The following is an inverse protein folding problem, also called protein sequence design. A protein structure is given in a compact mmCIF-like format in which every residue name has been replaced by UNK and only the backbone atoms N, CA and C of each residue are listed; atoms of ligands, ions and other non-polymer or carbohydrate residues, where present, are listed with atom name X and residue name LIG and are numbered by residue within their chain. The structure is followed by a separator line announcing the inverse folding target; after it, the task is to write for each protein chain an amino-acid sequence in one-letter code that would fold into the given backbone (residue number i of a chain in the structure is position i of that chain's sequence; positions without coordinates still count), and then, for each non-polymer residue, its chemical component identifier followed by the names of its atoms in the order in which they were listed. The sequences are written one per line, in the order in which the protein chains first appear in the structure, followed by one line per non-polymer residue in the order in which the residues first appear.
data_IF_771294841649
#
_entry.id   IF_771294841649
#
_cell.length_a   1.000
_cell.length_b   1.000
_cell.length_c   1.000
_cell.angle_alpha   90.00
_cell.angle_beta   90.00
_cell.angle_gamma   90.00
#
_symmetry.space_group_name_H-M   'P 1'
#
loop_
_entity.id
_entity.type
_entity.pdbx_description
1 polymer ?
#
# COMPACT_ATOMS: atom_id res chain seq x y z
N UNK A 1 -6.08 11.85 2.81
CA UNK A 1 -5.83 11.60 4.62
C UNK A 1 -4.92 10.57 4.38
N UNK A 2 -3.46 10.31 5.16
CA UNK A 2 -2.16 9.63 5.14
C UNK A 2 -2.77 8.59 5.61
N UNK A 3 -2.10 7.17 5.81
CA UNK A 3 -2.16 6.02 6.46
C UNK A 3 -1.78 6.38 8.48
N UNK A 4 -1.05 7.28 8.24
CA UNK A 4 -0.84 8.02 10.05
C UNK A 4 -1.79 8.64 10.49
N UNK A 5 -2.60 9.62 9.53
CA UNK A 5 -4.16 9.73 10.54
C UNK A 5 -4.50 9.03 11.12
N UNK A 6 -5.13 7.86 10.24
CA UNK A 6 -6.00 6.88 11.32
C UNK A 6 -5.73 5.99 12.43
N UNK A 7 -3.70 5.58 12.46
CA UNK A 7 -3.32 4.77 13.34
C UNK A 7 -3.85 5.66 14.68
N UNK A 8 -3.45 6.80 14.67
CA UNK A 8 -3.66 7.80 16.01
C UNK A 8 -5.27 7.92 16.58
N UNK A 9 -5.92 7.73 15.76
CA UNK A 9 -7.26 8.52 16.05
C UNK A 9 -8.12 7.63 16.97
N UNK A 10 -7.56 6.12 17.43
CA UNK A 10 -8.23 5.46 18.15
C UNK A 10 -7.35 5.17 19.99
N UNK A 11 -7.07 6.05 20.06
CA UNK A 11 -6.71 6.61 21.24
C UNK A 11 -7.15 8.00 22.20
N UNK A 12 -8.42 7.91 21.92
CA UNK A 12 -8.70 8.94 23.47
C UNK A 12 -9.01 8.13 24.52
N UNK A 13 -8.52 8.36 25.32
CA UNK A 13 -8.48 8.10 27.04
C UNK A 13 -7.44 7.76 27.58
N UNK A 14 -6.81 9.11 28.17
CA UNK A 14 -5.85 9.22 29.26
C UNK A 14 -5.14 10.03 29.17
N UNK A 15 -5.39 12.01 29.71
CA UNK A 15 -4.61 12.65 29.93
C UNK A 15 -3.51 12.57 31.15
N UNK A 16 -2.36 12.46 31.01
CA UNK A 16 -1.28 13.34 32.27
C UNK A 16 -1.25 14.48 32.16
N UNK A 17 -1.46 15.75 32.61
CA UNK A 17 -0.86 16.62 32.67
C UNK A 17 0.71 17.13 32.60
N UNK A 18 0.97 17.97 31.65
CA UNK A 18 2.04 18.35 30.82
C UNK A 18 1.81 19.62 31.59
N UNK A 19 3.11 20.01 32.74
CA UNK A 19 3.50 21.48 32.95
C UNK A 19 3.76 21.99 31.93
N UNK A 20 3.08 23.50 32.23
CA UNK A 20 3.81 24.45 31.48
C UNK A 20 5.46 25.05 31.12
N UNK A 21 5.90 24.69 29.85
CA UNK A 21 7.20 25.61 29.96
C UNK A 21 6.89 26.68 28.93
N UNK A 22 6.78 27.76 29.30
CA UNK A 22 6.69 29.11 28.89
C UNK A 22 8.28 29.46 28.27
N UNK A 23 8.67 29.38 27.24
CA UNK A 23 9.03 29.70 26.14
C UNK A 23 8.90 31.12 25.72
N UNK A 24 10.11 32.23 25.92
CA UNK A 24 10.45 33.48 25.61
C UNK A 24 10.31 33.56 24.18
N UNK A 25 9.39 34.26 23.83
CA UNK A 25 9.37 34.95 22.35
C UNK A 25 10.16 36.30 22.65
N UNK A 26 11.42 36.23 22.12
CA UNK A 26 12.26 37.97 21.56
C UNK A 26 13.52 36.99 20.88
N UNK A 27 13.64 37.69 20.46
CA UNK A 27 15.48 37.91 19.12
C UNK A 27 15.03 36.97 18.04
N UNK A 28 14.59 36.98 17.40
CA UNK A 28 15.56 37.28 15.82
C UNK A 28 14.47 37.97 14.86
N UNK A 29 14.81 39.22 14.85
CA UNK A 29 15.17 40.10 13.68
C UNK A 29 15.84 40.78 12.98
N UNK A 30 15.74 41.07 11.73
CA UNK A 30 17.13 40.95 11.23
C UNK A 30 17.94 39.94 10.37
N UNK A 31 17.52 39.46 8.83
CA UNK A 31 18.20 39.66 7.67
C UNK A 31 17.60 39.26 6.84
N UNK A 32 16.62 39.56 6.18
CA UNK A 32 16.32 39.91 4.82
C UNK A 32 17.48 40.51 3.93
N UNK A 33 18.19 39.39 3.24
CA UNK A 33 18.70 39.17 1.66
C UNK A 33 17.90 38.82 0.87
N UNK A 34 17.33 39.35 0.21
CA UNK A 34 16.44 38.49 -1.48
C UNK A 34 17.67 38.05 -2.14
N UNK A 35 18.14 37.06 -2.14
CA UNK A 35 18.67 36.12 -3.02
C UNK A 35 17.33 35.72 -3.54
N UNK A 36 17.76 36.69 -5.67
CA UNK A 36 16.84 35.87 -6.52
C UNK A 36 16.95 34.64 -6.51
N UNK A 37 15.90 33.72 -6.72
CA UNK A 37 15.35 32.37 -6.78
C UNK A 37 15.84 31.69 -8.54
N UNK A 38 17.28 31.90 -8.86
CA UNK A 38 16.74 31.59 -9.99
C UNK A 38 16.36 29.79 -9.52
N UNK A 39 15.46 29.25 -11.40
CA UNK A 39 15.11 28.19 -10.74
C UNK A 39 16.01 26.94 -10.76
N UNK A 40 16.34 26.48 -9.91
CA UNK A 40 17.93 25.24 -9.78
C UNK A 40 16.89 24.46 -11.35
N UNK A 41 17.87 23.84 -11.76
CA UNK A 41 17.95 23.17 -13.16
C UNK A 41 17.78 21.57 -12.09
N UNK A 42 16.73 21.20 -12.91
CA UNK A 42 16.48 19.97 -12.11
C UNK A 42 17.26 18.94 -12.38
N UNK A 43 18.67 18.96 -11.45
CA UNK A 43 19.00 17.10 -11.26
C UNK A 43 18.21 16.01 -11.47
N UNK A 44 18.70 15.03 -12.05
CA UNK A 44 18.04 13.83 -12.40
C UNK A 44 18.21 12.99 -10.62
N UNK A 45 16.95 12.55 -10.21
CA UNK A 45 16.83 12.38 -8.17
C UNK A 45 18.12 11.05 -8.90
N UNK A 46 19.28 11.23 -8.60
CA UNK A 46 20.75 10.02 -8.07
C UNK A 46 20.30 9.77 -7.07
N UNK A 47 19.46 9.18 -5.84
CA UNK A 47 18.78 8.92 -4.77
C UNK A 47 18.10 7.37 -5.11
N UNK A 48 19.05 6.20 -5.57
CA UNK A 48 18.10 4.55 -5.22
C UNK A 48 17.14 4.82 -4.08
N UNK A 49 16.13 4.31 -4.28
CA UNK A 49 14.83 4.20 -3.31
C UNK A 49 14.59 2.82 -3.31
N UNK A 50 14.77 2.12 -2.53
CA UNK A 50 14.25 1.10 -2.59
C UNK A 50 12.88 0.35 -2.78
N UNK A 51 12.28 0.81 -3.74
CA UNK A 51 11.02 0.97 -4.57
C UNK A 51 10.89 -0.39 -5.29
N UNK A 52 9.93 -0.90 -5.32
CA UNK A 52 10.11 -2.16 -6.80
C UNK A 52 10.23 -0.68 -8.15
N UNK A 53 9.39 0.07 -8.69
CA UNK A 53 8.94 0.59 -9.21
C UNK A 53 9.32 2.02 -9.67
N UNK A 54 9.84 2.73 -10.16
CA UNK A 54 10.12 3.99 -10.46
C UNK A 54 8.46 4.53 -10.74
N UNK A 55 8.96 6.04 -10.56
CA UNK A 55 7.48 6.59 -10.21
C UNK A 55 7.36 7.86 -11.44
N UNK A 56 6.87 7.96 -12.10
CA UNK A 56 6.61 8.58 -13.38
C UNK A 56 5.27 9.58 -13.46
N UNK A 57 5.96 11.10 -14.12
CA UNK A 57 4.64 12.02 -14.29
C UNK A 57 4.45 11.68 -15.88
N UNK A 58 2.84 11.66 -16.27
CA UNK A 58 2.98 11.35 -17.54
C UNK A 58 2.03 12.82 -18.15
N UNK A 59 2.13 12.92 -18.89
CA UNK A 59 1.01 13.66 -20.02
C UNK A 59 0.33 13.27 -21.10
N UNK A 60 -0.58 13.27 -21.24
CA UNK A 60 -1.21 12.32 -22.48
C UNK A 60 -2.70 12.68 -22.30
N UNK A 61 -2.83 12.88 -23.83
CA UNK A 61 -4.63 13.11 -24.29
C UNK A 61 -5.03 11.35 -24.11
N UNK A 62 -5.96 11.72 -23.11
CA UNK A 62 -7.21 10.07 -22.78
C UNK A 62 -7.90 10.03 -24.24
N UNK A 63 -7.79 9.04 -25.17
CA UNK A 63 -8.44 8.95 -26.84
C UNK A 63 -9.98 9.36 -26.12
N UNK A 64 -10.83 8.52 -25.54
CA UNK A 64 -12.23 8.34 -25.27
C UNK A 64 -12.72 9.85 -24.96
N UNK A 65 -11.99 11.05 -24.36
CA UNK A 65 -12.27 12.19 -23.96
C UNK A 65 -11.92 13.20 -24.87
N UNK A 66 -10.70 12.79 -25.43
CA UNK A 66 -9.50 13.79 -26.20
C UNK A 66 -9.47 15.56 -25.31
N UNK A 67 -9.13 14.38 -24.15
CA UNK A 67 -8.58 15.60 -22.76
C UNK A 67 -7.00 15.34 -22.37
N UNK A 68 -6.66 16.32 -22.71
CA UNK A 68 -5.09 16.10 -21.56
C UNK A 68 -5.40 15.74 -19.78
N UNK A 69 -4.26 15.14 -19.75
CA UNK A 69 -4.53 14.55 -18.39
C UNK A 69 -3.28 14.48 -18.19
N UNK A 70 -2.84 14.52 -16.38
CA UNK A 70 -1.53 14.41 -16.05
C UNK A 70 -1.93 13.63 -15.05
N UNK A 71 -1.24 12.29 -15.15
CA UNK A 71 -1.02 11.51 -14.62
C UNK A 71 0.43 10.54 -13.42
N UNK A 72 0.10 10.57 -12.39
CA UNK A 72 1.21 9.72 -11.83
C UNK A 72 1.38 8.05 -12.13
N UNK A 73 1.73 7.30 -12.95
CA UNK A 73 2.37 5.81 -12.85
C UNK A 73 3.63 5.66 -12.38
N UNK A 74 3.58 4.15 -12.43
CA UNK A 74 4.47 3.51 -11.63
C UNK A 74 5.23 1.94 -13.21
N UNK A 75 6.67 2.30 -13.05
CA UNK A 75 7.32 1.07 -13.77
C UNK A 75 8.39 0.91 -13.78
N UNK A 76 9.13 -0.12 -14.51
CA UNK A 76 10.58 -0.37 -14.32
C UNK A 76 11.12 0.63 -15.04
N UNK A 77 10.97 1.59 -15.62
CA UNK A 77 11.32 2.04 -16.77
C UNK A 77 10.59 2.59 -17.57
N UNK A 78 10.89 4.00 -18.64
CA UNK A 78 10.02 4.73 -19.31
C UNK A 78 9.30 3.86 -20.30
N UNK A 79 9.48 2.97 -20.82
CA UNK A 79 9.29 1.96 -22.33
C UNK A 79 7.86 0.77 -21.23
N UNK A 80 7.72 0.43 -19.91
CA UNK A 80 7.24 0.19 -19.27
C UNK A 80 6.24 0.61 -18.93
N UNK A 81 6.02 2.28 -18.47
CA UNK A 81 5.36 3.77 -18.75
C UNK A 81 4.32 3.41 -19.65
N UNK A 82 4.96 3.50 -20.95
CA UNK A 82 4.43 3.80 -22.28
C UNK A 82 3.24 2.33 -22.61
N UNK A 83 3.60 0.95 -22.34
CA UNK A 83 3.21 0.53 -22.65
C UNK A 83 1.67 -0.16 -21.63
N UNK A 84 1.65 0.81 -20.90
CA UNK A 84 0.34 0.84 -20.02
C UNK A 84 -0.33 1.97 -20.67
N UNK A 85 -0.67 2.62 -22.06
CA UNK A 85 -0.81 4.47 -22.34
C UNK A 85 -1.65 3.83 -23.79
N UNK A 86 -1.82 2.53 -23.03
CA UNK A 86 -2.99 1.90 -24.97
C UNK A 86 -3.95 2.78 -25.01
N UNK A 87 -4.78 3.87 -23.83
CA UNK A 87 -5.94 4.25 -23.80
C UNK A 87 -5.62 5.44 -24.30
N UNK A 88 -4.33 5.88 -24.38
CA UNK A 88 -3.70 7.53 -24.66
C UNK A 88 -3.46 7.57 -25.60
N UNK A 89 -3.29 9.10 -26.61
CA UNK A 89 -1.90 9.14 -27.58
C UNK A 89 -1.00 9.04 -27.23
N UNK A 90 0.04 8.91 -27.95
CA UNK A 90 1.36 9.30 -27.98
C UNK A 90 1.33 10.51 -26.39
N UNK A 91 2.32 10.26 -25.34
CA UNK A 91 2.38 11.45 -24.47
C UNK A 91 3.37 12.51 -24.65
N UNK A 92 2.81 13.36 -24.56
CA UNK A 92 3.21 14.84 -24.30
C UNK A 92 4.97 14.86 -23.82
N UNK A 93 4.60 13.70 -22.55
CA UNK A 93 6.07 14.11 -21.49
C UNK A 93 5.98 12.76 -20.69
N UNK A 94 6.86 12.24 -20.37
CA UNK A 94 7.07 11.31 -19.84
C UNK A 94 8.56 11.58 -18.67
N UNK A 95 7.93 11.98 -17.42
CA UNK A 95 8.87 12.54 -16.58
C UNK A 95 9.70 11.63 -15.49
N UNK A 96 10.58 11.00 -15.36
CA UNK A 96 10.91 10.40 -13.72
C UNK A 96 11.10 11.33 -12.90
N UNK A 97 10.05 10.84 -11.62
CA UNK A 97 10.13 11.99 -10.42
C UNK A 97 10.55 11.09 -8.99
N UNK A 98 11.31 11.94 -8.41
CA UNK A 98 11.33 11.25 -6.91
C UNK A 98 10.80 11.13 -6.07
N UNK A 99 10.63 9.91 -5.37
CA UNK A 99 9.87 9.80 -4.43
C UNK A 99 9.68 10.68 -2.81
N UNK A 100 8.49 10.97 -2.43
CA UNK A 100 8.98 11.86 -1.53
C UNK A 100 9.83 10.96 -0.49
N UNK A 101 10.43 12.18 0.54
CA UNK A 101 11.16 11.94 1.55
C UNK A 101 10.58 11.62 2.61
N UNK A 102 10.52 11.13 3.35
CA UNK A 102 10.18 10.81 4.73
C UNK A 102 9.80 11.87 5.63
N UNK A 103 8.74 12.21 5.96
CA UNK A 103 8.12 13.67 7.05
C UNK A 103 8.87 13.62 8.07
N UNK A 104 8.80 15.01 9.09
CA UNK A 104 9.51 14.99 10.05
C UNK A 104 8.96 14.10 11.13
N UNK A 105 7.63 13.68 11.31
CA UNK A 105 6.73 12.86 12.29
C UNK A 105 6.89 11.53 11.90
N UNK A 106 7.68 11.16 10.38
CA UNK A 106 7.88 9.60 10.75
C UNK A 106 9.58 9.57 11.32
N UNK A 107 10.35 10.71 10.53
CA UNK A 107 11.55 10.31 11.11
C UNK A 107 11.83 10.65 12.97
N UNK A 108 11.20 11.46 13.17
CA UNK A 108 10.63 11.39 14.57
C UNK A 108 10.35 9.93 15.29
N UNK A 109 8.97 9.50 14.93
CA UNK A 109 8.86 8.15 15.23
C UNK A 109 10.09 7.10 14.88
N UNK A 110 10.46 7.18 13.54
CA UNK A 110 11.61 6.44 13.53
C UNK A 110 12.82 6.11 14.81
N UNK A 111 13.01 7.46 15.08
CA UNK A 111 13.96 7.94 16.05
C UNK A 111 13.32 7.03 17.64
N UNK A 112 12.36 7.22 17.98
CA UNK A 112 11.72 6.63 19.15
C UNK A 112 11.68 5.58 18.95
N UNK A 113 11.14 4.11 17.99
CA UNK A 113 11.75 2.73 17.29
C UNK A 113 12.84 2.06 17.71
N UNK A 114 14.02 3.48 17.85
CA UNK A 114 15.56 3.30 17.31
C UNK A 114 15.59 2.37 15.86
N UNK A 115 14.88 2.84 14.93
CA UNK A 115 15.26 2.26 13.45
C UNK A 115 16.28 3.16 13.01
N UNK A 116 16.94 2.85 12.06
CA UNK A 116 18.21 2.84 11.36
C UNK A 116 17.62 3.51 10.19
N UNK A 117 17.49 4.78 9.67
CA UNK A 117 16.80 5.22 9.05
C UNK A 117 17.90 4.63 7.83
N UNK A 118 17.99 4.04 6.69
CA UNK A 118 18.57 4.04 5.09
C UNK A 118 18.82 4.92 4.26
N UNK A 119 20.34 5.38 3.50
CA UNK A 119 20.20 6.50 2.78
C UNK A 119 19.60 5.69 1.66
N UNK A 120 19.07 7.27 1.25
CA UNK A 120 17.66 7.44 -0.26
C UNK A 120 16.44 6.75 0.61
N UNK A 121 16.06 6.62 1.76
CA UNK A 121 14.93 6.30 2.30
C UNK A 121 13.47 7.10 1.97
N UNK A 122 12.51 6.63 0.99
CA UNK A 122 11.71 7.76 0.80
C UNK A 122 10.42 7.36 2.28
N UNK A 123 9.37 8.08 1.42
CA UNK A 123 8.66 8.05 2.72
C UNK A 123 7.53 6.63 2.90
N UNK A 124 7.68 6.14 1.61
CA UNK A 124 6.74 4.91 1.57
C UNK A 124 7.71 3.50 2.33
N UNK A 125 9.34 3.63 2.11
CA UNK A 125 9.66 2.99 2.83
C UNK A 125 10.35 2.98 4.28
N UNK A 126 9.84 4.32 4.59
CA UNK A 126 9.87 4.53 6.12
C UNK A 126 8.75 4.18 6.78
N UNK A 127 7.71 4.24 5.97
CA UNK A 127 6.10 3.29 6.52
C UNK A 127 6.39 1.93 6.57
N UNK A 128 7.23 1.33 5.74
CA UNK A 128 7.14 -0.19 6.30
C UNK A 128 8.06 -0.82 7.17
N UNK A 129 9.38 0.18 7.32
CA UNK A 129 9.88 -0.48 8.32
C UNK A 129 9.36 0.50 9.81
N UNK A 130 8.98 1.13 9.52
CA UNK A 130 7.89 1.82 10.75
C UNK A 130 6.83 0.24 11.25
N UNK A 131 6.01 -0.22 10.29
CA UNK A 131 5.31 -1.02 10.95
C UNK A 131 5.81 -2.65 11.12
N UNK A 132 7.33 -2.91 10.54
CA UNK A 132 7.90 -4.07 10.66
C UNK A 132 8.12 -3.93 12.63
N UNK A 133 8.89 -2.56 12.68
CA UNK A 133 9.34 -2.41 14.33
C UNK A 133 8.25 -2.28 15.41
N UNK A 134 7.14 -1.49 14.80
CA UNK A 134 5.70 -1.76 15.56
C UNK A 134 5.44 -3.45 15.98
N UNK A 135 5.04 -3.86 14.59
CA UNK A 135 4.63 -5.25 15.10
C UNK A 135 5.95 -6.25 15.94
N UNK A 136 7.55 -5.96 16.11
CA UNK A 136 8.33 -6.71 16.71
C UNK A 136 7.88 -6.21 17.98
N UNK A 137 7.97 -4.80 18.25
CA UNK A 137 7.41 -4.49 19.78
C UNK A 137 6.08 -4.94 20.15
N UNK A 138 4.94 -5.35 19.79
CA UNK A 138 4.02 -6.00 20.02
C UNK A 138 4.26 -7.35 20.11
N UNK A 139 5.36 -8.21 19.63
CA UNK A 139 5.46 -9.40 19.94
C UNK A 139 4.57 -10.57 20.65
N UNK A 140 5.19 -9.54 21.75
CA UNK A 140 4.20 -9.85 23.49
C UNK A 140 2.28 -10.34 23.29
N UNK A 141 1.93 -9.40 22.36
CA UNK A 141 0.86 -9.77 22.13
C UNK A 141 0.28 -10.61 21.47
N UNK A 142 1.26 -11.70 20.69
CA UNK A 142 0.95 -12.79 19.72
C UNK A 142 1.14 -13.84 20.46
N UNK A 143 0.48 -14.92 20.71
CA UNK A 143 0.93 -16.13 21.10
C UNK A 143 2.20 -16.95 19.95
N UNK A 144 2.64 -16.28 19.32
CA UNK A 144 3.82 -16.35 18.14
C UNK A 144 4.55 -15.53 18.09
N UNK A 145 6.26 -15.84 18.25
CA UNK A 145 6.92 -15.46 18.05
C UNK A 145 7.03 -14.46 16.05
N UNK A 146 7.60 -13.11 16.98
CA UNK A 146 7.20 -12.59 15.38
C UNK A 146 8.54 -12.90 14.75
N UNK A 147 7.95 -12.94 13.73
CA UNK A 147 9.15 -13.44 12.22
C UNK A 147 9.10 -12.37 10.91
N UNK A 148 9.45 -11.62 10.71
CA UNK A 148 9.99 -11.03 9.34
C UNK A 148 9.79 -11.90 8.66
N UNK A 149 8.31 -11.94 7.47
CA UNK A 149 7.85 -12.64 6.42
C UNK A 149 7.95 -12.46 5.09
N UNK A 150 9.01 -12.15 4.42
CA UNK A 150 9.55 -11.70 3.28
C UNK A 150 8.64 -11.87 2.38
N UNK A 151 7.71 -11.09 1.04
CA UNK A 151 6.75 -11.29 0.55
C UNK A 151 7.01 -12.38 -0.86
N UNK A 152 6.26 -13.64 -0.80
CA UNK A 152 6.74 -14.63 -1.75
C UNK A 152 6.84 -14.04 -2.93
N UNK A 153 7.48 -14.88 -4.02
CA UNK A 153 7.74 -14.23 -5.75
C UNK A 153 6.43 -13.96 -6.20
N UNK A 154 5.30 -15.26 -6.02
CA UNK A 154 3.88 -15.07 -6.85
C UNK A 154 3.56 -13.25 -6.10
N UNK A 155 3.71 -13.21 -5.36
CA UNK A 155 2.96 -11.82 -5.11
C UNK A 155 3.59 -10.37 -5.39
N UNK A 156 4.78 -10.85 -5.38
CA UNK A 156 5.94 -9.57 -5.87
C UNK A 156 6.06 -9.59 -7.25
N UNK A 157 5.73 -10.47 -7.69
CA UNK A 157 5.18 -10.40 -9.44
C UNK A 157 4.62 -9.92 -9.84
N UNK A 158 2.81 -10.45 -9.33
CA UNK A 158 1.90 -9.91 -9.01
C UNK A 158 1.65 -8.51 -9.06
N UNK A 159 2.36 -7.46 -8.27
CA UNK A 159 1.99 -6.22 -7.88
C UNK A 159 3.38 -5.80 -9.08
N UNK A 160 4.05 -5.86 -9.34
CA UNK A 160 4.77 -5.47 -10.47
C UNK A 160 3.94 -5.57 -11.93
N UNK A 161 3.42 -6.59 -12.27
CA UNK A 161 2.35 -6.90 -13.76
C UNK A 161 1.71 -5.94 -13.33
N UNK A 162 0.65 -5.35 -11.98
CA UNK A 162 -0.09 -4.73 -12.07
C UNK A 162 0.12 -3.31 -11.36
N UNK A 163 1.52 -3.11 -12.01
CA UNK A 163 2.24 -1.78 -11.84
C UNK A 163 1.94 -0.76 -10.45
N UNK A 164 1.80 -1.58 -8.89
CA UNK A 164 1.72 -1.60 -8.28
C UNK A 164 2.90 -1.48 -7.67
N UNK A 165 3.46 0.13 -6.86
CA UNK A 165 5.05 -0.07 -6.11
C UNK A 165 4.33 -0.15 -4.42
N UNK A 166 5.81 -1.34 -4.29
CA UNK A 166 5.80 -1.64 -2.98
C UNK A 166 7.50 -1.25 -2.33
N UNK A 167 7.42 -0.98 -1.47
CA UNK A 167 8.91 -0.57 -0.38
C UNK A 167 9.23 -2.64 -0.68
N UNK A 168 10.72 -2.52 -0.72
CA UNK A 168 11.22 -3.75 -0.69
C UNK A 168 11.94 -4.24 0.70
N UNK A 169 11.38 -3.05 1.43
CA UNK A 169 11.45 -3.39 2.92
C UNK A 169 10.38 -4.13 3.65
N UNK A 170 9.28 -3.67 2.82
CA UNK A 170 8.08 -4.35 3.32
C UNK A 170 7.82 -5.68 3.41
N UNK A 171 7.20 -6.68 4.72
CA UNK A 171 6.62 -7.97 4.95
C UNK A 171 5.53 -8.09 3.74
N UNK A 172 5.40 -9.50 3.88
CA UNK A 172 3.96 -9.57 2.60
C UNK A 172 2.76 -9.18 3.17
N UNK A 173 2.35 -8.83 4.89
CA UNK A 173 1.23 -8.37 4.43
C UNK A 173 1.23 -6.72 4.28
N UNK A 174 2.44 -5.95 4.46
CA UNK A 174 2.34 -4.49 3.89
C UNK A 174 2.12 -4.55 2.59
N UNK A 175 2.80 -5.48 1.31
CA UNK A 175 2.61 -5.96 0.05
C UNK A 175 1.23 -6.07 -0.59
N UNK A 176 0.84 -6.91 0.73
CA UNK A 176 -0.78 -7.49 0.40
C UNK A 176 -1.81 -6.25 0.45
N UNK A 177 -1.83 -5.44 1.64
CA UNK A 177 -2.19 -3.89 1.90
C UNK A 177 -2.19 -3.10 1.06
N UNK A 178 -0.85 -2.93 0.46
CA UNK A 178 -0.73 -2.12 -0.63
C UNK A 178 -1.28 -2.80 -1.85
N UNK A 179 -1.70 -3.42 -2.07
CA UNK A 179 -2.42 -4.19 -3.64
C UNK A 179 -3.28 -3.92 -3.16
N UNK A 180 -4.31 -4.34 -2.50
CA UNK A 180 -5.60 -4.07 -1.88
C UNK A 180 -5.94 -2.89 -2.22
N UNK A 181 -5.02 -2.00 -1.35
CA UNK A 181 -5.54 -0.59 -1.94
C UNK A 181 -5.48 0.52 -3.08
N UNK A 182 -4.34 0.10 -3.61
CA UNK A 182 -4.11 0.18 -5.02
C UNK A 182 -5.12 -0.35 -6.13
N UNK A 183 -6.04 -1.38 -6.24
CA UNK A 183 -6.61 -2.45 -6.66
C UNK A 183 -8.22 -1.15 -6.90
N UNK A 184 -8.59 -0.85 -7.82
CA UNK A 184 -9.92 0.23 -7.46
C UNK A 184 -11.81 -0.44 -7.77
N UNK A 185 -11.51 -1.56 -8.30
CA UNK A 185 -12.82 -2.14 -8.56
C UNK A 185 -13.02 -2.97 -7.30
N UNK A 186 -14.35 -2.97 -7.08
CA UNK A 186 -14.71 -4.25 -6.08
C UNK A 186 -14.32 -5.76 -6.67
N UNK A 187 -14.69 -5.87 -7.66
CA UNK A 187 -13.89 -7.12 -8.66
C UNK A 187 -12.83 -7.15 -8.10
N UNK A 188 -11.59 -6.36 -8.75
CA UNK A 188 -10.28 -6.57 -8.11
C UNK A 188 -10.29 -7.24 -6.89
N UNK A 189 -10.46 -6.19 -5.90
CA UNK A 189 -10.53 -6.32 -4.45
C UNK A 189 -11.14 -7.80 -3.96
N UNK A 190 -11.97 -8.20 -4.72
CA UNK A 190 -12.65 -9.51 -4.37
C UNK A 190 -12.25 -10.83 -4.62
N UNK A 191 -11.57 -10.76 -6.16
CA UNK A 191 -10.87 -11.24 -6.96
C UNK A 191 -8.93 -11.68 -5.87
N UNK A 192 -8.47 -10.23 -5.49
CA UNK A 192 -7.53 -10.38 -4.83
C UNK A 192 -7.70 -11.28 -3.58
N UNK A 193 -8.65 -11.04 -2.71
CA UNK A 193 -9.15 -11.38 -1.53
C UNK A 193 -9.48 -13.47 -1.60
N UNK A 194 -9.26 -13.92 -3.34
CA UNK A 194 -9.99 -15.00 -3.43
C UNK A 194 -8.83 -15.49 -3.20
N UNK A 195 -7.23 -14.50 -4.13
CA UNK A 195 -6.08 -15.27 -4.44
C UNK A 195 -5.07 -15.25 -3.12
N UNK A 196 -5.35 -14.20 -2.03
CA UNK A 196 -5.38 -14.51 -0.48
C UNK A 196 -5.86 -15.59 -0.06
N UNK A 197 -7.17 -15.88 -0.01
CA UNK A 197 -7.62 -17.26 0.52
C UNK A 197 -7.20 -18.59 0.08
N UNK A 198 -6.29 -18.60 -1.33
CA UNK A 198 -6.01 -19.52 -2.12
C UNK A 198 -4.17 -19.80 -1.64
N UNK A 199 -3.79 -18.85 -1.21
CA UNK A 199 -2.28 -18.77 -0.47
C UNK A 199 -2.82 -19.19 0.76
N UNK A 200 -3.69 -18.71 1.44
CA UNK A 200 -4.25 -19.25 3.26
C UNK A 200 -3.96 -20.97 3.00
N UNK A 201 -4.96 -21.14 2.07
CA UNK A 201 -5.19 -22.79 1.97
C UNK A 201 -4.23 -23.73 1.21
N UNK A 202 -3.41 -23.27 0.45
CA UNK A 202 -2.35 -23.71 -0.54
C UNK A 202 -0.94 -23.49 -0.13
N UNK A 203 -0.65 -22.30 0.65
CA UNK A 203 0.74 -22.08 1.19
C UNK A 203 1.49 -21.58 0.05
N UNK A 204 0.47 -21.30 -1.36
CA UNK A 204 2.01 -19.97 -2.26
C UNK A 204 0.79 -19.80 -2.76
N UNK A 205 1.68 -18.36 -3.19
CA UNK A 205 1.14 -17.42 -4.18
C UNK A 205 0.99 -17.62 -5.42
N UNK A 206 0.07 -17.97 -6.05
CA UNK A 206 -0.19 -18.84 -7.47
C UNK A 206 -1.31 -17.24 -8.39
N UNK A 207 -1.29 -17.04 -9.27
CA UNK A 207 -2.37 -15.87 -9.77
C UNK A 207 -2.65 -16.43 -11.71
N UNK A 208 -2.39 -17.49 -11.92
CA UNK A 208 -2.19 -17.62 -13.04
C UNK A 208 -3.60 -17.79 -13.25
N UNK A 209 -4.94 -17.67 -11.86
CA UNK A 209 -6.03 -17.92 -12.03
C UNK A 209 -6.65 -16.24 -12.15
N UNK A 210 -6.25 -15.68 -12.14
CA UNK A 210 -6.82 -13.97 -12.17
C UNK A 210 -7.72 -13.97 -12.87
N UNK A 211 -7.54 -14.09 -14.06
CA UNK A 211 -9.10 -13.79 -14.71
C UNK A 211 -10.43 -14.92 -14.30
N UNK A 212 -10.03 -16.15 -13.83
CA UNK A 212 -11.08 -16.69 -13.06
C UNK A 212 -11.73 -15.86 -11.92
N UNK A 213 -10.91 -15.47 -11.07
CA UNK A 213 -11.29 -14.86 -9.82
C UNK A 213 -11.80 -13.81 -10.25
N UNK A 214 -11.44 -13.04 -11.10
CA UNK A 214 -12.28 -11.88 -11.48
C UNK A 214 -13.69 -11.98 -11.98
N UNK A 215 -14.25 -13.23 -12.67
CA UNK A 215 -14.96 -13.51 -12.77
C UNK A 215 -16.17 -14.17 -11.53
N UNK A 216 -15.32 -14.92 -11.40
CA UNK A 216 -15.55 -15.52 -9.81
C UNK A 216 -16.32 -14.01 -8.87
N UNK A 217 -15.81 -13.20 -8.91
CA UNK A 217 -15.89 -11.96 -8.08
C UNK A 217 -17.37 -11.35 -8.62
N UNK A 218 -17.13 -11.17 -9.64
CA UNK A 218 -18.39 -10.64 -10.64
C UNK A 218 -19.89 -11.13 -10.30
N UNK A 219 -19.83 -12.63 -9.94
CA UNK A 219 -20.47 -13.24 -9.82
C UNK A 219 -21.12 -13.34 -8.47
N UNK A 220 -19.76 -13.06 -7.46
CA UNK A 220 -20.09 -12.93 -6.00
C UNK A 220 -20.69 -11.66 -5.92
N UNK A 221 -20.40 -10.55 -6.35
CA UNK A 221 -20.72 -9.46 -6.48
C UNK A 221 -22.17 -8.99 -6.53
N UNK A 222 -22.78 -10.34 -7.42
CA UNK A 222 -24.56 -10.03 -7.73
C UNK A 222 -25.24 -10.40 -6.77
N UNK A 223 -24.38 -11.53 -5.89
CA UNK A 223 -24.89 -11.69 -4.59
C UNK A 223 -25.35 -10.57 -3.45
N UNK A 224 -26.55 -10.26 -2.96
CA UNK A 224 -26.71 -9.37 -1.83
C UNK A 224 -26.41 -9.79 -0.53
N UNK A 225 -26.76 -10.99 -0.11
CA UNK A 225 -25.78 -11.37 0.98
C UNK A 225 -24.38 -11.77 1.18
N UNK A 226 -24.00 -11.48 -0.10
CA UNK A 226 -22.09 -11.52 -0.21
C UNK A 226 -21.97 -10.80 -0.10
N UNK A 227 -22.41 -9.22 -0.74
CA UNK A 227 -22.41 -7.78 -0.56
C UNK A 227 -22.14 -7.13 0.82
N UNK A 228 -23.30 -7.18 1.81
CA UNK A 228 -23.47 -7.15 2.98
C UNK A 228 -22.59 -8.10 3.81
N UNK A 229 -22.29 -9.14 3.78
CA UNK A 229 -21.18 -9.84 4.58
C UNK A 229 -20.14 -8.53 4.21
N UNK A 230 -19.46 -9.05 2.99
CA UNK A 230 -18.56 -8.13 2.63
C UNK A 230 -18.27 -7.33 3.46
N UNK A 231 -19.37 -5.67 2.85
CA UNK A 231 -19.38 -4.69 3.87
C UNK A 231 -19.06 -4.71 5.35
N UNK A 232 -19.92 -5.75 6.09
CA UNK A 232 -19.88 -5.71 7.40
C UNK A 232 -18.80 -5.97 8.08
N UNK A 233 -17.65 -7.01 7.64
CA UNK A 233 -16.56 -7.67 7.77
C UNK A 233 -15.29 -7.06 7.62
N UNK A 234 -15.50 -6.32 6.25
CA UNK A 234 -13.97 -5.84 5.71
C UNK A 234 -13.83 -4.40 5.71
N UNK A 235 -15.54 -3.57 5.98
CA UNK A 235 -15.21 -1.89 5.75
C UNK A 235 -14.63 -2.16 4.36
N UNK A 236 -15.31 -0.77 3.42
CA UNK A 236 -14.41 -0.45 2.43
C UNK A 236 -13.24 0.29 2.68
N UNK A 237 -12.62 0.55 3.69
CA UNK A 237 -11.55 2.14 3.69
C UNK A 237 -10.37 1.41 4.16
N UNK A 238 -10.64 0.40 5.70
CA UNK A 238 -9.68 -0.38 6.44
C UNK A 238 -8.83 -1.09 6.77
N UNK A 239 -8.65 -1.97 5.50
CA UNK A 239 -7.91 -2.58 4.95
C UNK A 239 -7.64 -3.93 5.13
N UNK A 240 -8.38 -4.92 4.54
CA UNK A 240 -8.02 -6.27 4.49
C UNK A 240 -5.96 -6.24 4.53
N UNK A 241 -5.70 -6.76 5.58
CA UNK A 241 -4.38 -7.13 5.69
C UNK A 241 -3.61 -8.18 5.70
N UNK A 242 -4.28 -9.27 4.85
CA UNK A 242 -3.70 -10.34 4.59
C UNK A 242 -4.30 -11.65 5.96
N UNK A 243 -3.36 -12.61 5.69
CA UNK A 243 -3.73 -13.29 6.77
C UNK A 243 -4.25 -13.93 8.07
N UNK A 244 -3.78 -12.71 8.84
CA UNK A 244 -4.25 -12.51 10.29
C UNK A 244 -5.80 -12.14 10.30
N UNK A 245 -6.16 -11.25 9.26
CA UNK A 245 -7.39 -11.41 8.92
C UNK A 245 -8.65 -12.47 8.92
N UNK A 246 -7.60 -13.68 8.41
CA UNK A 246 -8.71 -15.11 8.09
C UNK A 246 -8.53 -15.69 9.51
N UNK A 247 -7.82 -15.50 10.46
CA UNK A 247 -8.12 -16.22 11.69
C UNK A 247 -9.03 -15.71 12.71
N UNK A 248 -9.26 -14.04 12.03
CA UNK A 248 -10.04 -13.07 13.42
C UNK A 248 -11.31 -13.34 12.81
N UNK A 249 -11.81 -13.83 11.08
CA UNK A 249 -13.15 -13.84 10.69
C UNK A 249 -14.03 -15.61 11.39
N UNK A 250 -15.03 -15.08 11.47
CA UNK A 250 -15.62 -15.90 11.85
C UNK A 250 -15.89 -16.89 10.09
N UNK A 251 -15.57 -18.28 10.27
CA UNK A 251 -15.62 -19.29 9.44
C UNK A 251 -16.90 -19.34 9.20
N UNK A 252 -17.62 -18.80 9.95
CA UNK A 252 -19.65 -18.80 9.50
C UNK A 252 -19.65 -18.28 8.18
N UNK A 253 -19.10 -17.01 8.25
CA UNK A 253 -19.76 -15.72 7.19
C UNK A 253 -20.04 -16.17 5.98
N UNK A 254 -21.08 -15.85 5.37
CA UNK A 254 -21.03 -16.00 3.95
C UNK A 254 -19.94 -15.50 3.08
N UNK A 255 -18.98 -14.44 3.36
CA UNK A 255 -17.87 -13.76 2.96
C UNK A 255 -17.02 -14.99 2.64
N UNK A 256 -16.53 -15.41 4.19
CA UNK A 256 -15.44 -16.72 4.10
C UNK A 256 -15.76 -17.98 3.39
N UNK A 257 -16.93 -18.50 3.06
CA UNK A 257 -17.54 -19.33 2.84
C UNK A 257 -17.01 -18.99 1.55
N UNK A 258 -17.71 -17.94 0.94
CA UNK A 258 -17.69 -17.73 -0.89
C UNK A 258 -16.44 -17.68 -1.24
N UNK A 259 -15.52 -17.07 -0.38
CA UNK A 259 -13.85 -17.13 -0.74
C UNK A 259 -13.68 -18.50 -1.06
N UNK A 260 -13.57 -18.89 0.14
CA UNK A 260 -12.83 -20.74 0.24
C UNK A 260 -13.33 -21.77 -1.01
N UNK A 261 -14.80 -21.39 -1.06
CA UNK A 261 -15.38 -21.90 -2.35
C UNK A 261 -14.97 -21.67 -3.55
N UNK A 262 -14.61 -20.52 -3.75
CA UNK A 262 -13.62 -19.94 -5.08
C UNK A 262 -12.40 -19.99 -5.44
N UNK A 263 -11.77 -20.09 -4.20
CA UNK A 263 -10.21 -20.38 -3.90
C UNK A 263 -9.77 -22.02 -4.03
N UNK A 264 -10.69 -22.87 -4.01
CA UNK A 264 -10.36 -24.31 -3.95
C UNK A 264 -11.57 -25.27 -4.63
N UNK A 265 -11.44 -24.98 -6.17
CA UNK A 265 -12.76 -25.40 -7.21
C UNK A 265 -12.54 -27.21 -6.67
N UNK A 266 -11.63 -27.76 -5.68
CA UNK A 266 -11.41 -29.02 -5.86
C UNK A 266 -11.70 -29.35 -5.08
N UNK A 267 -12.42 -29.66 -4.16
CA UNK A 267 -13.14 -30.83 -2.83
C UNK A 267 -12.28 -30.78 -1.78
N UNK A 268 -12.04 -29.66 -0.90
CA UNK A 268 -11.04 -29.38 0.24
C UNK A 268 -12.51 -29.75 1.35
N UNK A 269 -12.79 -30.59 1.75
CA UNK A 269 -13.49 -31.12 3.03
C UNK A 269 -12.80 -30.76 4.36
N UNK A 270 -12.90 -29.67 4.70
CA UNK A 270 -12.39 -29.15 6.25
C UNK A 270 -13.16 -30.24 7.14
N UNK A 271 -11.81 -30.66 8.19
CA UNK A 271 -12.39 -31.37 9.40
C UNK A 271 -12.04 -30.51 10.46
#
# INVERSE_FOLDING_TARGET
MGLFDRLFRRKKHVEPAINDYSFKKDEISSIQEEAEIKPARRTPPTARHNMSLNKYEVKAVYIPTNRSRKRIMYGKNEADVRSQLSDYKEPDSIVEMAYDPPSQAQLDFARKLHIIVPTACCKEDMSALISEALRKEHEDLHDKPWRHVPPGYGLTKFADTMHIPYSRYAEEFIVIRTIYMFVKSKSERVAFMIACMHRHLKGTWDFSSWNKWLSDADELLQNDSFIRSFENNIGLEDGFCGFDYWETISKRTKLYQALVEKANPVGYTYH
#
